data_IF_321331103332
#
_entry.id   IF_321331103332
#
_cell.length_a   1.000
_cell.length_b   1.000
_cell.length_c   1.000
_cell.angle_alpha   90.00
_cell.angle_beta   90.00
_cell.angle_gamma   90.00
#
_symmetry.space_group_name_H-M   'P 1'
#
loop_
_entity.id
_entity.type
_entity.pdbx_description
1 polymer ?
#
# COMPACT_ATOMS: atom_id res chain seq x y z
N UNK A 1 17.42 62.37 -6.75
CA UNK A 1 18.86 63.28 -6.78
C UNK A 1 19.89 62.44 -5.91
N UNK A 2 20.50 61.46 -5.81
CA UNK A 2 21.21 61.21 -7.10
C UNK A 2 21.82 60.21 -6.72
N UNK A 3 22.91 59.01 -8.00
CA UNK A 3 23.03 57.87 -7.61
C UNK A 3 24.49 57.93 -7.85
N UNK A 4 25.00 57.04 -7.83
CA UNK A 4 26.77 56.29 -7.94
C UNK A 4 27.22 56.35 -6.40
N UNK A 5 28.04 55.69 -5.61
CA UNK A 5 28.64 54.65 -6.77
C UNK A 5 30.33 54.44 -6.29
N UNK A 6 31.62 54.04 -6.04
CA UNK A 6 32.39 54.27 -5.98
C UNK A 6 32.95 52.69 -5.21
N UNK A 7 33.71 52.31 -5.95
CA UNK A 7 34.34 50.73 -5.70
C UNK A 7 35.71 50.82 -5.18
N UNK A 8 36.31 49.55 -4.11
CA UNK A 8 37.37 49.84 -4.01
C UNK A 8 38.07 47.95 -4.65
N UNK A 9 38.97 47.51 -5.35
CA UNK A 9 39.31 46.34 -6.22
C UNK A 9 40.45 46.32 -4.62
N UNK A 10 40.51 44.81 -4.46
CA UNK A 10 41.85 43.89 -3.73
C UNK A 10 41.71 42.74 -4.51
N UNK A 11 42.39 42.73 -5.89
CA UNK A 11 43.33 41.16 -6.45
C UNK A 11 44.53 41.30 -4.94
N UNK A 12 44.48 39.45 -4.79
CA UNK A 12 45.48 38.94 -4.79
C UNK A 12 45.67 37.44 -5.10
N UNK A 13 46.80 37.42 -5.89
CA UNK A 13 47.05 36.33 -6.56
C UNK A 13 47.90 34.61 -5.63
N UNK A 14 47.74 33.20 -5.43
CA UNK A 14 48.26 32.44 -5.96
C UNK A 14 48.67 32.10 -4.71
N UNK A 15 49.73 30.79 -4.71
CA UNK A 15 49.38 29.80 -5.77
C UNK A 15 49.32 28.77 -6.16
N UNK A 16 49.53 28.11 -6.99
CA UNK A 16 48.48 26.64 -7.73
C UNK A 16 49.33 25.33 -7.39
N UNK A 17 48.90 24.26 -7.51
CA UNK A 17 48.92 23.07 -7.79
C UNK A 17 50.00 22.50 -7.33
N UNK A 18 49.67 20.80 -6.16
CA UNK A 18 50.20 19.71 -7.20
C UNK A 18 49.20 18.69 -6.86
N UNK A 19 49.15 17.71 -7.79
CA UNK A 19 48.02 16.66 -7.55
C UNK A 19 48.45 15.08 -7.37
N UNK A 20 47.69 14.85 -6.69
CA UNK A 20 47.39 13.80 -6.11
C UNK A 20 45.64 13.01 -6.32
N UNK A 21 45.61 12.00 -7.18
CA UNK A 21 44.52 10.90 -6.77
C UNK A 21 44.75 10.67 -5.66
N UNK A 22 43.47 10.21 -4.73
CA UNK A 22 42.64 9.39 -3.79
C UNK A 22 41.31 9.15 -4.04
N UNK A 23 41.39 7.74 -4.88
CA UNK A 23 39.83 7.31 -5.41
C UNK A 23 38.93 7.04 -3.54
N UNK A 24 37.94 7.13 -3.99
CA UNK A 24 36.90 6.39 -3.39
C UNK A 24 37.16 6.33 -1.92
N UNK A 25 35.95 7.16 -1.33
CA UNK A 25 35.08 6.44 -0.07
C UNK A 25 33.63 6.39 -0.04
N UNK A 26 32.97 5.80 0.05
CA UNK A 26 31.63 6.39 -0.10
C UNK A 26 31.00 6.80 1.09
N UNK A 27 30.32 7.75 0.45
CA UNK A 27 29.42 8.30 1.38
C UNK A 27 28.54 7.44 1.05
N UNK A 28 28.61 6.26 2.17
CA UNK A 28 27.65 5.87 3.16
C UNK A 28 26.76 7.20 3.33
N UNK A 29 26.10 7.56 2.51
CA UNK A 29 24.59 7.92 2.42
C UNK A 29 23.68 6.36 3.23
N UNK A 30 23.59 6.80 4.56
CA UNK A 30 22.87 6.13 5.10
C UNK A 30 21.34 6.01 4.58
N UNK A 31 20.92 4.95 3.00
CA UNK A 31 20.23 4.88 2.93
C UNK A 31 19.54 4.00 4.29
N UNK A 32 19.18 5.06 5.03
CA UNK A 32 17.67 4.50 6.14
C UNK A 32 16.78 3.97 4.90
N UNK A 33 16.77 2.62 4.73
CA UNK A 33 15.67 2.17 4.31
C UNK A 33 15.01 2.29 5.51
N UNK A 34 13.68 2.90 5.16
CA UNK A 34 12.53 3.33 5.32
C UNK A 34 12.36 1.54 4.34
N UNK A 35 12.27 0.68 5.57
CA UNK A 35 12.00 -0.70 5.15
C UNK A 35 10.12 -0.48 5.51
N UNK A 36 9.53 0.46 5.55
CA UNK A 36 7.99 0.46 6.06
C UNK A 36 7.69 -0.56 5.24
N UNK A 37 8.12 -1.60 5.50
CA UNK A 37 7.56 -3.26 5.23
C UNK A 37 5.76 -2.93 6.25
N UNK A 38 4.66 -2.37 5.23
CA UNK A 38 3.52 -2.39 6.09
C UNK A 38 3.18 -3.67 6.27
N UNK A 39 3.49 -4.62 7.28
CA UNK A 39 3.30 -5.99 7.17
C UNK A 39 1.95 -6.15 7.77
N UNK A 40 1.17 -6.66 7.41
CA UNK A 40 -0.14 -7.25 6.21
C UNK A 40 -0.69 -7.04 7.86
N UNK A 41 -0.90 -8.12 9.02
CA UNK A 41 -0.81 -7.83 10.22
C UNK A 41 -1.20 -6.90 10.76
N UNK A 42 -0.79 -5.62 10.42
CA UNK A 42 -1.23 -4.13 11.09
C UNK A 42 -2.17 -3.73 10.11
N UNK A 43 -2.15 -4.41 8.95
CA UNK A 43 -2.98 -3.69 8.20
C UNK A 43 -4.67 -4.07 8.48
N UNK A 44 -5.73 -2.65 8.65
CA UNK A 44 -6.47 -2.51 9.04
C UNK A 44 -7.69 -3.36 7.44
N UNK A 45 -7.65 -3.71 6.53
CA UNK A 45 -7.80 -4.13 5.32
C UNK A 45 -8.11 -5.82 5.92
N UNK A 46 -6.86 -6.49 6.51
CA UNK A 46 -7.07 -7.90 6.89
C UNK A 46 -7.65 -7.74 7.86
N UNK A 47 -7.19 -7.08 9.40
CA UNK A 47 -8.04 -7.20 10.33
C UNK A 47 -9.56 -7.06 10.03
N UNK A 48 -9.62 -6.26 9.01
CA UNK A 48 -11.75 -6.07 8.63
C UNK A 48 -11.53 -7.12 7.78
N UNK A 49 -11.03 -8.17 7.00
CA UNK A 49 -11.25 -9.31 6.25
C UNK A 49 -11.72 -10.29 7.31
N UNK A 50 -10.70 -10.15 8.12
CA UNK A 50 -11.10 -11.51 9.34
C UNK A 50 -12.06 -11.26 10.18
N UNK A 51 -12.81 -9.91 10.58
CA UNK A 51 -13.68 -9.83 11.15
C UNK A 51 -14.88 -10.06 9.95
N UNK A 52 -15.20 -9.63 9.18
CA UNK A 52 -15.99 -10.09 8.51
C UNK A 52 -16.39 -11.31 8.19
N UNK A 53 -15.08 -11.98 8.09
CA UNK A 53 -15.29 -13.80 8.01
C UNK A 53 -16.09 -14.37 9.16
N UNK A 54 -15.24 -13.70 10.57
CA UNK A 54 -16.36 -14.43 11.55
C UNK A 54 -17.73 -13.97 11.37
N UNK A 55 -18.10 -13.09 11.08
CA UNK A 55 -19.30 -12.51 11.10
C UNK A 55 -20.27 -13.75 9.83
N UNK A 56 -19.66 -13.67 9.31
CA UNK A 56 -20.27 -14.57 8.36
C UNK A 56 -20.45 -15.88 8.31
N UNK A 57 -19.63 -16.58 9.48
CA UNK A 57 -19.44 -17.86 10.31
C UNK A 57 -20.30 -17.67 11.33
N UNK A 58 -20.79 -17.07 12.22
CA UNK A 58 -21.61 -16.65 12.88
C UNK A 58 -23.07 -16.72 12.37
N UNK A 59 -23.26 -15.98 11.04
CA UNK A 59 -24.18 -15.90 10.51
C UNK A 59 -24.73 -16.76 9.51
N UNK A 60 -24.22 -18.36 9.37
CA UNK A 60 -23.80 -18.54 8.30
C UNK A 60 -25.14 -19.06 7.71
N UNK A 61 -26.37 -19.61 8.51
CA UNK A 61 -27.76 -19.77 8.48
C UNK A 61 -28.53 -18.75 7.89
N UNK A 62 -28.46 -17.89 8.01
CA UNK A 62 -29.08 -16.52 7.14
C UNK A 62 -28.39 -16.52 5.59
N UNK A 63 -27.31 -17.01 5.28
CA UNK A 63 -27.11 -16.87 4.02
C UNK A 63 -27.90 -17.87 3.01
N UNK A 64 -28.40 -18.03 1.80
CA UNK A 64 -29.20 -18.65 0.97
C UNK A 64 -28.01 -19.68 0.51
N UNK A 65 -26.94 -18.52 0.23
CA UNK A 65 -25.84 -19.06 -1.15
C UNK A 65 -24.61 -19.45 -0.27
N UNK A 66 -23.50 -19.79 -1.08
CA UNK A 66 -22.24 -19.82 -0.67
C UNK A 66 -21.41 -18.48 -0.43
N UNK A 67 -21.36 -18.34 0.52
CA UNK A 67 -20.20 -17.46 0.89
C UNK A 67 -18.53 -17.52 0.98
N UNK A 68 -18.42 -17.42 0.22
CA UNK A 68 -16.34 -17.02 0.08
C UNK A 68 -15.91 -16.73 0.60
N UNK A 69 -14.71 -16.82 1.34
CA UNK A 69 -13.65 -15.79 1.79
C UNK A 69 -12.74 -15.13 1.30
N UNK A 70 -11.94 -13.92 1.47
CA UNK A 70 -11.03 -13.48 0.22
C UNK A 70 -9.95 -14.61 0.06
N UNK A 71 -9.25 -14.36 -0.60
CA UNK A 71 -8.01 -15.49 -0.90
C UNK A 71 -7.16 -15.58 -0.22
N UNK A 72 -6.81 -14.05 0.40
CA UNK A 72 -5.71 -13.46 1.26
C UNK A 72 -6.03 -14.04 2.64
N UNK A 73 -7.05 -14.76 3.32
CA UNK A 73 -7.29 -15.18 4.61
C UNK A 73 -6.96 -16.54 4.32
N UNK A 74 -6.64 -16.95 3.33
CA UNK A 74 -5.96 -18.60 2.73
C UNK A 74 -4.74 -18.70 2.27
N UNK A 75 -3.91 -17.47 2.13
CA UNK A 75 -2.43 -17.61 1.91
C UNK A 75 -1.78 -17.49 2.83
N UNK A 76 -0.56 -17.95 2.30
CA UNK A 76 0.97 -18.34 3.13
C UNK A 76 0.95 -17.30 3.89
N UNK A 77 2.00 -17.04 4.73
CA UNK A 77 2.56 -15.34 5.18
C UNK A 77 3.29 -14.76 3.76
N UNK A 78 4.12 -15.22 3.17
CA UNK A 78 4.70 -14.89 2.02
C UNK A 78 3.92 -14.56 0.74
N UNK A 79 3.19 -15.13 0.74
CA UNK A 79 1.88 -14.77 -0.47
C UNK A 79 1.10 -13.62 -0.10
N UNK A 80 0.62 -13.76 1.16
CA UNK A 80 0.04 -12.34 1.95
C UNK A 80 1.34 -11.22 1.54
N UNK A 81 2.06 -11.21 2.12
CA UNK A 81 3.01 -9.92 2.13
C UNK A 81 3.24 -9.66 0.72
N UNK A 82 3.28 -10.53 -0.26
CA UNK A 82 3.58 -10.07 -1.92
C UNK A 82 1.99 -9.45 -2.10
N UNK A 83 0.71 -10.02 -1.72
CA UNK A 83 -0.44 -9.60 -2.49
C UNK A 83 -0.70 -7.78 -1.50
N UNK A 84 0.00 -7.77 -0.74
CA UNK A 84 -0.47 -6.23 0.05
C UNK A 84 1.01 -5.62 -0.19
N UNK A 85 2.31 -6.21 -0.94
CA UNK A 85 3.57 -5.33 -1.34
C UNK A 85 2.41 -4.90 -3.03
N UNK A 86 1.97 -5.44 -3.55
CA UNK A 86 1.14 -5.28 -4.63
C UNK A 86 0.14 -4.02 -5.05
N UNK A 87 -0.85 -4.52 -3.56
CA UNK A 87 -1.38 -3.74 -2.95
C UNK A 87 -1.01 -1.74 -2.81
N UNK A 88 0.02 -2.23 -2.06
CA UNK A 88 0.76 -0.98 -1.93
C UNK A 88 1.32 -0.05 -3.14
N UNK A 89 1.84 -0.97 -4.12
CA UNK A 89 2.43 -0.23 -5.21
C UNK A 89 1.43 -0.04 -6.63
N UNK A 90 -0.11 -0.31 -6.37
CA UNK A 90 -1.02 -0.01 -7.10
C UNK A 90 -1.04 1.18 -7.45
N UNK A 91 -0.52 2.20 -8.09
CA UNK A 91 -0.65 3.42 -8.49
C UNK A 91 -1.94 4.05 -9.22
N UNK A 92 -2.19 5.66 -9.33
CA UNK A 92 -3.50 5.86 -10.36
C UNK A 92 -3.23 5.40 -11.84
N UNK A 93 -2.44 5.12 -12.52
CA UNK A 93 -1.67 5.31 -13.76
C UNK A 93 -1.84 2.96 -14.10
N UNK A 94 -1.65 2.49 -12.78
CA UNK A 94 -1.71 0.51 -12.88
C UNK A 94 -3.13 0.73 -14.04
N UNK A 95 -2.89 -0.10 -14.63
CA UNK A 95 -4.01 -0.56 -15.84
C UNK A 95 -5.16 -1.43 -14.98
N UNK A 96 -6.05 -1.07 -15.23
CA UNK A 96 -7.94 -1.58 -14.53
C UNK A 96 -7.45 -2.77 -14.36
N UNK A 97 -7.36 -3.84 -15.44
CA UNK A 97 -7.55 -5.15 -15.32
C UNK A 97 -6.32 -5.45 -14.09
N UNK A 98 -5.35 -5.05 -14.22
CA UNK A 98 -4.27 -5.22 -13.28
C UNK A 98 -4.35 -5.19 -11.53
N UNK A 99 -4.79 -3.74 -11.84
CA UNK A 99 -6.03 -3.31 -10.10
C UNK A 99 -6.98 -3.88 -9.75
N UNK A 100 -7.66 -4.59 -10.83
CA UNK A 100 -8.87 -5.92 -10.47
C UNK A 100 -8.32 -7.13 -10.09
N UNK A 101 -7.16 -7.45 -11.05
CA UNK A 101 -6.30 -9.05 -10.35
C UNK A 101 -6.17 -8.72 -8.85
N UNK A 102 -5.22 -7.46 -8.68
CA UNK A 102 -5.02 -7.54 -7.25
C UNK A 102 -5.59 -7.45 -6.02
N UNK A 103 -6.64 -6.80 -6.87
CA UNK A 103 -8.03 -5.91 -5.66
C UNK A 103 -8.75 -7.55 -5.30
N UNK A 104 -8.75 -8.63 -5.97
CA UNK A 104 -8.96 -9.34 -6.03
C UNK A 104 -9.03 -10.39 -4.92
N UNK A 105 -7.95 -10.51 -4.75
CA UNK A 105 -6.95 -11.21 -3.01
C UNK A 105 -8.18 -10.41 -2.01
N UNK A 106 -8.90 -9.52 -2.16
CA UNK A 106 -8.91 -8.67 -0.99
C UNK A 106 -10.64 -8.92 -1.12
N UNK A 107 -11.47 -9.47 -1.82
CA UNK A 107 -12.84 -9.38 -2.03
C UNK A 107 -13.79 -11.06 -1.62
N UNK A 108 -14.49 -10.61 -1.18
CA UNK A 108 -15.66 -11.83 -0.65
C UNK A 108 -16.31 -12.55 -2.15
N UNK A 109 -16.29 -13.74 -1.95
CA UNK A 109 -17.20 -13.80 -3.71
C UNK A 109 -18.67 -14.81 -2.87
N UNK A 110 -19.47 -14.06 -3.45
CA UNK A 110 -21.20 -14.62 -3.36
C UNK A 110 -21.80 -15.24 -4.84
N UNK A 111 -22.61 -16.20 -4.41
CA UNK A 111 -23.19 -16.95 -5.44
C UNK A 111 -24.79 -16.03 -5.36
N UNK A 112 -25.35 -14.93 -4.49
CA UNK A 112 -26.45 -14.45 -4.39
C UNK A 112 -26.47 -13.45 -4.02
N UNK A 113 -27.33 -12.14 -4.81
CA UNK A 113 -27.40 -11.33 -4.73
C UNK A 113 -27.93 -10.63 -3.23
N UNK A 114 -28.90 -11.43 -2.73
CA UNK A 114 -29.14 -11.12 -1.52
C UNK A 114 -28.52 -11.06 -0.44
N UNK A 115 -27.68 -11.87 -0.43
CA UNK A 115 -26.62 -12.66 0.61
C UNK A 115 -25.78 -11.23 0.55
N UNK A 116 -25.43 -10.96 -0.35
CA UNK A 116 -24.20 -9.91 -0.91
C UNK A 116 -25.10 -8.26 -0.55
N UNK A 117 -25.98 -8.45 -0.60
CA UNK A 117 -26.38 -6.93 -0.16
C UNK A 117 -26.57 -7.24 1.49
N UNK A 118 -27.34 -8.01 2.14
CA UNK A 118 -27.55 -8.57 3.28
C UNK A 118 -26.25 -8.53 4.32
N UNK A 119 -24.84 -8.53 3.43
CA UNK A 119 -23.59 -8.87 3.90
C UNK A 119 -23.17 -7.43 4.20
N UNK A 120 -23.31 -6.25 2.72
CA UNK A 120 -22.48 -5.28 2.88
C UNK A 120 -23.53 -4.12 3.91
N UNK A 121 -24.70 -4.54 4.06
CA UNK A 121 -25.53 -3.90 4.71
C UNK A 121 -24.85 -3.74 6.51
N UNK A 122 -24.65 -5.13 6.32
CA UNK A 122 -24.24 -5.29 8.31
C UNK A 122 -22.62 -5.28 8.64
N UNK A 123 -22.16 -6.00 7.21
CA UNK A 123 -20.40 -5.52 8.04
C UNK A 123 -19.97 -4.03 7.11
N UNK A 124 -20.30 -3.75 6.21
CA UNK A 124 -19.81 -2.43 5.66
C UNK A 124 -20.46 -1.20 6.84
N UNK A 125 -22.20 -1.27 6.00
CA UNK A 125 -22.80 0.00 7.09
C UNK A 125 -22.78 0.26 8.45
N UNK A 126 -22.80 -1.36 8.84
CA UNK A 126 -23.34 -1.41 10.62
C UNK A 126 -21.93 -1.41 10.95
N UNK A 127 -21.53 -2.38 10.63
CA UNK A 127 -19.80 -2.05 11.58
C UNK A 127 -18.84 -1.61 11.13
N UNK A 128 -18.80 -0.74 9.87
CA UNK A 128 -17.46 0.31 9.23
C UNK A 128 -16.90 -0.71 9.05
N UNK A 129 -16.60 -2.29 8.47
CA UNK A 129 -15.82 -2.84 8.22
C UNK A 129 -15.49 -2.73 6.53
N UNK A 130 -14.16 -2.21 6.36
CA UNK A 130 -13.45 -2.15 4.72
C UNK A 130 -13.59 -3.56 3.69
N UNK A 131 -14.78 -3.62 3.42
CA UNK A 131 -14.97 -5.24 2.69
C UNK A 131 -15.24 -4.58 1.08
N UNK A 132 -14.85 -5.77 0.31
CA UNK A 132 -14.79 -5.73 -1.27
C UNK A 132 -15.67 -7.26 -1.34
N UNK A 133 -16.64 -7.13 -2.67
CA UNK A 133 -17.58 -8.20 -2.55
C UNK A 133 -18.07 -8.21 -4.33
N UNK A 134 -17.26 -9.84 -4.86
CA UNK A 134 -17.88 -10.13 -6.03
C UNK A 134 -18.78 -10.93 -5.80
N UNK A 135 -19.72 -10.89 -7.22
CA UNK A 135 -20.79 -11.93 -7.62
C UNK A 135 -20.62 -13.02 -8.28
N UNK A 136 -20.14 -14.07 -8.48
CA UNK A 136 -20.08 -15.30 -9.08
C UNK A 136 -21.07 -16.29 -9.38
#
# INVERSE_FOLDING_TARGET
MDITGQCMEQEYQGPEQENSEYLMSKDEETVAARTTGHHYRDSRLYRDSLEAQRWCNEHRNKFCGDVAPPPILNMSEEEMEEAFQKLDTLSIHTDEDERSDVLRNFGFSFTDLKDMAFFLDNVREKMGKRVSCELI
#
